data_IF_077061791024
#
_entry.id   IF_077061791024
#
_cell.length_a   1.000
_cell.length_b   1.000
_cell.length_c   1.000
_cell.angle_alpha   90.00
_cell.angle_beta   90.00
_cell.angle_gamma   90.00
#
_symmetry.space_group_name_H-M   'P 1'
#
loop_
_entity.id
_entity.type
_entity.pdbx_description
1 polymer ?
#
# COMPACT_ATOMS: atom_id res chain seq x y z
N UNK A 1 -13.34 18.22 22.63
CA UNK A 1 -14.61 18.29 22.28
C UNK A 1 -14.74 17.11 21.19
N UNK A 2 -15.48 16.01 21.46
CA UNK A 2 -16.15 14.55 20.48
C UNK A 2 -16.80 15.62 19.04
N UNK A 3 -16.34 15.40 17.99
CA UNK A 3 -17.42 15.46 16.88
C UNK A 3 -19.01 15.46 17.40
N UNK A 4 -19.53 16.18 16.81
CA UNK A 4 -21.14 16.50 16.84
C UNK A 4 -21.42 15.33 16.11
N UNK A 5 -21.79 13.77 15.77
CA UNK A 5 -21.95 13.09 14.82
C UNK A 5 -21.71 11.87 15.49
N UNK A 6 -20.87 11.46 16.83
CA UNK A 6 -21.04 10.10 16.67
C UNK A 6 -21.53 10.01 17.31
N UNK A 7 -23.07 8.23 16.92
CA UNK A 7 -23.85 8.18 17.87
C UNK A 7 -23.62 7.18 18.93
N UNK A 8 -24.14 7.65 20.17
CA UNK A 8 -23.73 6.71 21.07
C UNK A 8 -24.30 5.71 21.00
N UNK A 9 -23.75 4.39 21.84
CA UNK A 9 -23.75 3.23 21.05
C UNK A 9 -25.25 2.75 21.76
N UNK A 10 -25.77 3.68 22.23
CA UNK A 10 -27.11 3.55 22.65
C UNK A 10 -27.95 3.81 21.92
N UNK A 11 -27.97 4.81 20.71
CA UNK A 11 -28.56 5.17 20.04
C UNK A 11 -28.31 3.80 18.70
N UNK A 12 -27.26 3.29 18.64
CA UNK A 12 -27.07 2.23 17.67
C UNK A 12 -28.17 1.25 18.19
N UNK A 13 -28.04 0.44 19.63
CA UNK A 13 -28.76 -0.58 20.12
C UNK A 13 -30.06 -0.59 20.07
N UNK A 14 -30.63 0.86 19.88
CA UNK A 14 -31.87 1.00 20.51
C UNK A 14 -32.83 0.39 18.81
N UNK A 15 -32.48 1.27 17.74
CA UNK A 15 -32.69 0.66 16.78
C UNK A 15 -32.43 -0.37 16.34
N UNK A 16 -31.26 -1.31 16.51
CA UNK A 16 -31.20 -2.68 16.49
C UNK A 16 -32.35 -3.23 17.16
N UNK A 17 -32.99 -2.76 18.33
CA UNK A 17 -33.81 -3.57 19.29
C UNK A 17 -34.97 -3.73 18.35
N UNK A 18 -35.70 -3.04 17.39
CA UNK A 18 -36.24 -3.16 16.75
C UNK A 18 -36.62 -4.09 15.52
N UNK A 19 -35.11 -4.17 14.60
CA UNK A 19 -34.45 -5.21 13.52
C UNK A 19 -33.99 -6.17 14.14
N UNK A 20 -34.36 -6.41 15.65
CA UNK A 20 -33.09 -7.59 15.85
C UNK A 20 -34.13 -9.39 15.40
N UNK A 21 -35.74 -8.89 14.77
CA UNK A 21 -36.07 -9.96 14.17
C UNK A 21 -35.23 -10.28 13.29
N UNK A 22 -34.92 -9.49 12.16
CA UNK A 22 -34.45 -9.75 10.96
C UNK A 22 -32.38 -9.69 10.88
N UNK A 23 -32.24 -11.02 11.40
CA UNK A 23 -30.58 -12.03 11.37
C UNK A 23 -30.44 -11.02 9.83
N UNK A 24 -29.42 -10.29 10.06
CA UNK A 24 -28.60 -10.21 8.83
C UNK A 24 -29.20 -9.04 7.66
N UNK A 25 -29.72 -8.15 8.52
CA UNK A 25 -29.68 -6.78 7.50
C UNK A 25 -29.04 -5.87 7.94
N UNK A 26 -27.94 -5.53 6.49
CA UNK A 26 -26.94 -4.45 6.78
C UNK A 26 -28.03 -3.28 6.93
N UNK A 27 -27.95 -2.30 8.00
CA UNK A 27 -28.76 -0.81 7.99
C UNK A 27 -27.82 0.06 6.97
N UNK A 28 -28.37 0.20 5.54
CA UNK A 28 -27.97 0.83 4.79
C UNK A 28 -28.12 2.81 4.99
N UNK A 29 -29.23 2.80 6.14
CA UNK A 29 -28.85 3.72 6.49
C UNK A 29 -27.61 4.17 7.21
N UNK A 30 -26.86 3.53 8.24
CA UNK A 30 -26.00 4.03 8.41
C UNK A 30 -24.78 3.77 7.98
N UNK A 31 -25.30 2.82 7.23
CA UNK A 31 -24.10 2.59 5.96
C UNK A 31 -23.70 4.43 4.85
N UNK A 32 -24.77 4.83 4.83
CA UNK A 32 -25.12 5.64 3.61
C UNK A 32 -24.50 7.16 4.91
N UNK A 33 -25.13 7.44 6.20
CA UNK A 33 -24.38 8.15 6.75
C UNK A 33 -23.03 8.46 7.13
N UNK A 34 -22.42 6.76 7.36
CA UNK A 34 -21.03 6.40 7.41
C UNK A 34 -20.32 7.26 6.32
N UNK A 35 -21.08 6.55 5.04
CA UNK A 35 -19.79 7.20 3.32
C UNK A 35 -19.98 8.97 3.37
N UNK A 36 -21.54 9.44 3.69
CA UNK A 36 -21.74 11.15 3.76
C UNK A 36 -21.06 11.70 4.85
N UNK A 37 -20.48 11.33 6.12
CA UNK A 37 -19.70 11.63 7.16
C UNK A 37 -18.21 11.84 7.00
N UNK A 38 -17.76 10.46 6.01
CA UNK A 38 -16.38 10.31 5.58
C UNK A 38 -15.84 11.41 4.43
N UNK A 39 -17.18 11.62 3.25
CA UNK A 39 -16.82 12.41 2.37
C UNK A 39 -16.76 13.76 2.69
N UNK A 40 -17.55 14.34 3.64
CA UNK A 40 -17.72 15.71 4.18
C UNK A 40 -16.38 16.07 5.03
N UNK A 41 -16.20 14.96 6.17
CA UNK A 41 -14.70 14.87 6.33
C UNK A 41 -13.25 15.13 5.82
N UNK A 42 -13.88 14.69 4.70
CA UNK A 42 -12.49 14.36 3.53
C UNK A 42 -12.47 15.99 3.12
N UNK A 43 -13.62 16.21 2.77
CA UNK A 43 -13.43 17.76 1.77
C UNK A 43 -13.34 18.60 3.08
N UNK A 44 -13.35 18.77 4.43
CA UNK A 44 -12.71 19.78 5.08
C UNK A 44 -11.18 19.32 5.51
N UNK A 45 -10.73 18.21 5.43
CA UNK A 45 -9.72 17.92 5.67
C UNK A 45 -8.73 17.16 4.35
N UNK A 46 -8.42 17.72 3.26
CA UNK A 46 -7.82 17.39 2.11
C UNK A 46 -6.54 16.81 2.94
N UNK A 47 -6.07 17.70 3.23
CA UNK A 47 -4.84 17.87 3.97
C UNK A 47 -4.39 16.06 4.72
N UNK A 48 -5.80 15.53 5.18
CA UNK A 48 -5.50 14.24 5.83
C UNK A 48 -4.96 12.83 5.13
N UNK A 49 -4.11 12.52 5.39
CA UNK A 49 -3.71 11.54 4.26
C UNK A 49 -3.94 9.95 5.05
N UNK A 50 -5.24 9.15 4.80
CA UNK A 50 -5.40 8.04 5.10
C UNK A 50 -4.99 6.54 4.63
N UNK A 51 -4.38 6.13 4.87
CA UNK A 51 -3.42 5.17 4.43
C UNK A 51 -4.85 3.93 4.39
N UNK A 52 -4.96 2.99 3.66
CA UNK A 52 -5.71 1.78 3.45
C UNK A 52 -4.81 0.58 4.19
N UNK A 53 -3.74 1.20 4.65
CA UNK A 53 -2.42 -0.20 5.17
C UNK A 53 -1.58 -0.55 4.15
N UNK A 54 -0.99 -1.88 4.35
CA UNK A 54 0.19 -2.06 3.70
C UNK A 54 -0.09 -3.30 2.36
N UNK A 55 -0.32 -2.80 1.26
CA UNK A 55 -0.15 -2.97 -0.36
C UNK A 55 0.66 -4.05 -0.76
N UNK A 56 0.48 -4.51 -1.76
CA UNK A 56 1.46 -5.62 -3.01
C UNK A 56 1.19 -5.86 -4.00
N UNK A 57 1.84 -5.38 -5.24
CA UNK A 57 1.96 -6.23 -6.45
C UNK A 57 2.40 -7.14 -6.52
N UNK A 58 1.65 -8.44 -6.74
CA UNK A 58 2.32 -9.44 -7.74
C UNK A 58 2.26 -10.29 -8.18
N UNK A 59 2.62 -10.87 -9.11
CA UNK A 59 2.88 -11.35 -10.51
C UNK A 59 4.52 -11.84 -10.99
N UNK A 60 4.37 -12.51 -12.26
CA UNK A 60 5.57 -12.97 -12.84
C UNK A 60 6.17 -11.81 -13.78
N UNK A 61 7.29 -12.00 -13.67
CA UNK A 61 8.24 -10.62 -14.77
C UNK A 61 7.23 -10.19 -15.48
N UNK A 62 7.81 -9.15 -15.96
CA UNK A 62 7.04 -8.53 -17.30
C UNK A 62 5.31 -8.05 -16.83
N UNK A 63 4.59 -8.97 -15.73
CA UNK A 63 3.46 -8.56 -15.25
C UNK A 63 2.63 -7.41 -15.81
N UNK A 64 3.52 -6.22 -15.43
CA UNK A 64 3.22 -4.99 -14.92
C UNK A 64 2.71 -4.36 -13.99
N UNK A 65 3.68 -5.13 -12.75
CA UNK A 65 3.37 -5.06 -11.34
C UNK A 65 4.36 -3.50 -10.88
N UNK A 66 5.18 -2.72 -11.21
CA UNK A 66 5.93 -1.69 -11.19
C UNK A 66 5.29 -0.32 -11.76
N UNK A 67 4.79 -0.86 -12.97
CA UNK A 67 3.66 0.09 -13.80
C UNK A 67 2.49 0.48 -12.71
N UNK A 68 1.74 -0.62 -12.40
CA UNK A 68 0.46 -0.70 -11.52
C UNK A 68 0.97 0.20 -10.33
N UNK A 69 1.97 -0.33 -9.83
CA UNK A 69 2.28 0.58 -7.95
C UNK A 69 2.62 2.54 -8.61
N UNK A 70 3.10 2.48 -9.37
CA UNK A 70 3.64 3.66 -9.78
C UNK A 70 1.82 4.30 -10.87
N UNK A 71 1.39 3.20 -11.38
CA UNK A 71 0.21 4.42 -11.59
C UNK A 71 -0.66 4.85 -10.71
N UNK A 72 -1.02 3.69 -8.96
CA UNK A 72 -1.40 3.82 -8.02
C UNK A 72 -1.19 5.56 -7.53
N UNK A 73 0.80 5.11 -7.06
CA UNK A 73 1.39 6.20 -6.30
C UNK A 73 1.13 7.59 -7.08
N UNK A 74 1.02 7.77 -8.58
CA UNK A 74 0.56 8.82 -9.40
C UNK A 74 -0.85 9.85 -8.38
N UNK A 75 -1.62 8.49 -8.62
CA UNK A 75 -3.26 8.70 -8.37
C UNK A 75 -3.10 9.48 -6.67
N UNK A 76 -2.43 8.67 -6.09
CA UNK A 76 -2.11 9.75 -5.14
C UNK A 76 -1.42 10.39 -4.92
N UNK A 77 -0.29 10.75 -5.22
CA UNK A 77 0.47 11.66 -5.50
C UNK A 77 -0.47 13.16 -5.99
N UNK A 78 -1.39 13.28 -7.06
CA UNK A 78 -2.23 14.03 -6.94
C UNK A 78 -3.83 14.64 -6.13
N UNK A 79 -3.43 13.20 -5.36
CA UNK A 79 -4.84 13.52 -4.11
C UNK A 79 -4.26 13.94 -2.89
N UNK A 80 -2.94 13.60 -2.49
CA UNK A 80 -2.36 14.46 -1.84
C UNK A 80 -1.17 14.84 -1.45
N UNK A 81 -0.88 16.25 -2.39
CA UNK A 81 0.50 16.46 -2.45
C UNK A 81 1.56 17.33 -1.40
N UNK A 82 0.81 17.23 -0.51
CA UNK A 82 1.56 17.64 0.82
C UNK A 82 2.15 16.21 1.10
N UNK A 83 2.10 14.73 0.77
CA UNK A 83 2.43 13.69 1.72
C UNK A 83 4.08 13.45 0.90
N UNK A 84 4.85 12.76 1.82
CA UNK A 84 6.04 12.73 1.33
C UNK A 84 6.43 11.26 0.47
N UNK A 85 7.11 11.08 -0.27
CA UNK A 85 7.77 9.68 -0.89
C UNK A 85 9.13 9.40 -0.61
N UNK A 86 8.80 8.26 -0.05
CA UNK A 86 9.91 7.38 0.67
C UNK A 86 10.48 6.28 -0.64
N UNK A 87 11.20 6.39 -1.58
CA UNK A 87 11.52 5.17 -2.96
C UNK A 87 12.51 4.68 -3.05
N UNK A 88 12.61 3.93 -3.48
CA UNK A 88 14.00 3.16 -4.56
C UNK A 88 13.69 3.23 -6.23
N UNK A 89 12.94 3.66 -6.54
CA UNK A 89 12.78 3.65 -7.87
C UNK A 89 13.08 4.97 -7.71
N UNK A 90 13.60 5.58 -8.72
CA UNK A 90 14.02 6.94 -9.69
C UNK A 90 13.14 7.36 -10.43
N UNK A 91 12.21 8.50 -10.06
CA UNK A 91 10.86 9.30 -10.48
C UNK A 91 11.03 10.08 -11.60
N UNK A 92 10.79 10.32 -12.31
CA UNK A 92 11.07 11.11 -13.69
C UNK A 92 9.46 11.94 -13.76
N UNK A 93 9.68 13.08 -13.83
CA UNK A 93 8.73 14.38 -13.88
C UNK A 93 7.71 13.88 -13.29
N UNK A 94 7.17 13.58 -12.12
CA UNK A 94 6.48 13.36 -11.04
C UNK A 94 5.48 14.74 -10.85
N UNK A 95 4.63 14.38 -10.30
CA UNK A 95 3.42 15.61 -9.63
C UNK A 95 4.22 15.60 -8.71
N UNK A 96 3.69 16.86 -8.41
CA UNK A 96 4.74 18.20 -7.09
C UNK A 96 4.01 17.33 -6.03
N UNK A 97 4.78 16.96 -5.10
CA UNK A 97 4.78 16.45 -3.65
C UNK A 97 5.68 16.86 -2.78
N UNK A 98 5.18 16.96 -1.45
CA UNK A 98 6.21 17.77 -0.22
C UNK A 98 7.64 17.78 -0.95
N UNK A 99 7.73 16.05 -0.68
CA UNK A 99 9.32 15.71 -0.91
C UNK A 99 9.63 14.60 -1.01
N UNK A 100 10.46 13.92 -2.13
CA UNK A 100 11.00 12.78 -2.34
C UNK A 100 12.12 12.19 -2.40
N UNK A 101 12.26 11.03 -1.35
CA UNK A 101 13.37 10.65 0.01
C UNK A 101 13.57 9.40 -0.67
N UNK A 102 14.81 9.03 -1.13
CA UNK A 102 15.92 8.13 -1.36
C UNK A 102 15.49 6.47 -0.18
N UNK A 103 14.97 5.92 -0.92
CA UNK A 103 14.44 4.57 0.40
C UNK A 103 16.12 4.69 0.60
N UNK A 104 16.73 4.10 1.86
CA UNK A 104 18.00 3.43 2.49
C UNK A 104 17.76 2.18 3.48
N UNK A 105 16.93 1.58 3.01
CA UNK A 105 16.59 -0.06 3.59
C UNK A 105 15.67 0.37 4.86
N UNK A 106 15.11 -0.32 5.79
CA UNK A 106 14.31 -0.95 6.40
C UNK A 106 14.12 0.38 7.72
N UNK A 107 15.35 1.04 7.89
CA UNK A 107 15.75 2.46 8.78
C UNK A 107 14.40 3.47 8.23
N UNK A 108 14.64 3.49 7.05
CA UNK A 108 14.17 4.68 6.56
C UNK A 108 12.67 4.63 6.99
N UNK A 109 11.86 3.36 7.65
CA UNK A 109 10.52 3.33 7.75
C UNK A 109 10.52 4.05 9.56
N UNK A 110 11.57 3.97 10.14
CA UNK A 110 11.59 4.89 11.40
C UNK A 110 12.13 6.14 11.11
N UNK A 111 13.02 6.39 10.47
CA UNK A 111 13.90 7.95 10.62
C UNK A 111 13.26 9.02 9.57
N UNK A 112 11.80 8.08 8.94
CA UNK A 112 11.24 9.31 7.65
C UNK A 112 9.85 10.02 8.72
N UNK A 113 9.76 11.28 9.01
CA UNK A 113 9.08 11.43 10.11
C UNK A 113 7.59 11.86 9.02
N UNK A 114 6.46 11.69 9.76
CA UNK A 114 5.62 12.16 8.34
C UNK A 114 4.67 13.22 8.48
N UNK A 115 4.33 14.24 9.80
CA UNK A 115 4.24 15.27 10.28
C UNK A 115 2.61 14.55 10.00
N UNK A 116 2.00 15.54 9.59
CA UNK A 116 0.49 15.63 9.36
C UNK A 116 -0.05 15.12 7.96
N UNK A 117 0.84 15.17 6.93
CA UNK A 117 0.64 14.74 5.57
C UNK A 117 0.69 13.78 4.86
N UNK A 118 1.22 12.27 6.05
CA UNK A 118 1.94 11.07 5.74
C UNK A 118 2.75 10.96 4.84
N UNK A 119 3.46 9.81 4.80
CA UNK A 119 4.15 9.35 3.80
C UNK A 119 3.83 8.16 3.05
N UNK A 120 4.53 8.17 1.96
CA UNK A 120 4.09 6.90 0.98
C UNK A 120 5.57 6.01 0.81
N UNK A 121 5.90 4.85 1.47
CA UNK A 121 6.78 4.14 0.85
C UNK A 121 6.56 3.54 -0.54
N UNK A 122 7.34 3.85 -1.60
CA UNK A 122 6.66 3.12 -2.62
C UNK A 122 8.23 1.99 -3.16
N UNK A 123 8.30 0.64 -2.85
CA UNK A 123 9.23 -0.09 -2.72
C UNK A 123 9.42 -1.22 -3.89
N UNK A 124 9.90 -1.31 -4.95
CA UNK A 124 10.30 -1.91 -6.11
C UNK A 124 10.71 -3.48 -5.15
N UNK A 125 10.36 -4.72 -6.17
CA UNK A 125 11.36 -5.95 -5.76
C UNK A 125 11.18 -6.08 -3.44
N UNK A 126 9.87 -5.54 -3.19
CA UNK A 126 10.21 -5.62 -1.44
C UNK A 126 10.35 -6.92 -1.03
N UNK A 127 10.74 -7.94 -1.33
CA UNK A 127 11.29 -9.26 -1.04
C UNK A 127 13.04 -9.02 -1.30
N UNK A 128 13.62 -8.20 -1.63
CA UNK A 128 14.74 -8.22 -2.00
C UNK A 128 15.20 -7.41 -0.24
N UNK A 129 14.50 -6.89 0.15
CA UNK A 129 14.37 -6.27 1.85
C UNK A 129 13.83 -6.71 2.91
N UNK A 130 12.57 -7.64 2.31
CA UNK A 130 11.52 -8.72 3.65
C UNK A 130 12.07 -9.86 3.34
N UNK A 131 13.21 -10.29 2.91
CA UNK A 131 13.61 -11.77 2.58
C UNK A 131 12.92 -12.92 3.57
N UNK A 132 12.45 -13.83 3.06
CA UNK A 132 11.67 -14.91 4.62
C UNK A 132 12.65 -15.81 4.65
N UNK A 133 14.31 -15.69 3.72
CA UNK A 133 15.48 -16.48 4.22
C UNK A 133 15.86 -16.03 5.83
N UNK A 134 15.66 -14.38 5.34
CA UNK A 134 16.14 -13.97 6.44
C UNK A 134 15.47 -13.26 8.00
N UNK A 135 14.74 -13.79 7.74
CA UNK A 135 13.21 -13.10 8.83
C UNK A 135 13.79 -13.19 10.19
N UNK A 136 14.83 -14.02 10.46
CA UNK A 136 15.14 -14.38 11.96
C UNK A 136 16.16 -12.74 12.12
N UNK A 137 16.69 -11.59 11.19
CA UNK A 137 17.68 -10.77 11.23
C UNK A 137 16.61 -9.54 11.62
N UNK A 138 15.51 -9.60 10.63
CA UNK A 138 14.49 -8.92 11.17
C UNK A 138 14.53 -7.39 11.68
N UNK A 139 14.91 -7.15 12.55
CA UNK A 139 14.79 -6.05 13.89
C UNK A 139 13.33 -5.97 14.45
N UNK A 140 13.10 -6.36 15.62
CA UNK A 140 11.55 -5.96 16.13
C UNK A 140 11.08 -4.57 16.35
N UNK A 141 12.10 -4.07 16.46
CA UNK A 141 11.55 -2.76 16.20
C UNK A 141 10.83 -2.23 14.85
N UNK A 142 11.84 -2.58 13.31
CA UNK A 142 10.86 -2.55 12.20
C UNK A 142 9.34 -3.10 11.91
N UNK A 143 9.51 -4.30 12.95
CA UNK A 143 8.21 -4.87 12.71
C UNK A 143 6.65 -4.04 13.73
N UNK A 144 7.53 -2.86 14.62
CA UNK A 144 6.35 -2.95 15.56
C UNK A 144 6.23 -1.46 14.61
N UNK A 145 7.35 -0.76 14.04
CA UNK A 145 6.59 0.36 13.25
C UNK A 145 5.63 0.05 12.09
N UNK A 146 6.11 -0.74 11.45
CA UNK A 146 5.24 -1.81 10.24
C UNK A 146 3.51 -1.83 10.80
N UNK A 147 3.52 -2.45 12.09
CA UNK A 147 2.75 -2.97 12.67
C UNK A 147 1.30 -1.49 13.17
N UNK A 148 2.30 -0.69 13.54
CA UNK A 148 1.66 1.22 13.81
C UNK A 148 1.52 1.99 12.23
N UNK A 149 2.38 1.43 11.65
CA UNK A 149 2.12 2.30 10.32
C UNK A 149 0.63 3.32 9.57
N UNK A 150 -0.31 2.63 10.11
CA UNK A 150 -1.23 2.80 10.05
C UNK A 150 -1.98 4.33 10.97
N UNK A 151 -1.54 4.00 12.40
CA UNK A 151 -1.26 5.47 13.06
C UNK A 151 -0.44 6.46 13.07
N UNK A 152 0.68 6.23 12.04
CA UNK A 152 1.76 6.74 11.76
C UNK A 152 1.41 7.81 10.53
N UNK A 153 -0.22 7.61 9.90
CA UNK A 153 0.24 7.89 8.31
C UNK A 153 0.82 7.33 7.40
N UNK A 154 1.51 6.35 7.75
CA UNK A 154 2.53 5.69 6.05
C UNK A 154 2.23 4.40 5.76
N UNK A 155 1.94 4.94 4.67
CA UNK A 155 1.67 3.38 3.74
C UNK A 155 2.57 3.06 2.90
N UNK A 156 2.80 1.57 3.40
CA UNK A 156 3.52 0.52 2.26
C UNK A 156 3.36 0.26 1.56
N UNK A 157 3.34 0.61 0.08
CA UNK A 157 3.36 0.06 -1.05
C UNK A 157 4.68 -0.93 -1.94
N UNK A 158 4.32 -2.27 -2.02
CA UNK A 158 5.51 -2.44 -2.85
C UNK A 158 5.40 -3.30 -4.05
N UNK A 159 6.08 -3.66 -4.97
CA UNK A 159 6.39 -5.06 -5.38
C UNK A 159 6.65 -6.18 -5.26
N UNK A 160 6.64 -7.22 -5.76
CA UNK A 160 7.48 -8.89 -5.67
C UNK A 160 6.64 -9.91 -6.76
N UNK A 161 7.64 -10.48 -7.28
CA UNK A 161 7.63 -11.12 -7.97
C UNK A 161 6.89 -12.77 -7.23
N UNK A 162 7.09 -12.92 -6.39
CA UNK A 162 6.73 -14.19 -5.90
C UNK A 162 6.53 -14.29 -4.03
N UNK A 163 5.13 -13.71 -4.04
CA UNK A 163 4.96 -13.09 -2.66
C UNK A 163 5.63 -14.31 -1.34
N UNK A 164 5.49 -15.39 -1.88
CA UNK A 164 6.18 -16.52 -0.57
C UNK A 164 7.54 -15.84 -0.38
N UNK A 165 8.25 -15.89 -0.91
CA UNK A 165 9.89 -15.33 -1.14
C UNK A 165 10.09 -13.75 0.44
N UNK A 166 8.66 -13.14 0.72
CA UNK A 166 8.51 -12.25 1.41
C UNK A 166 8.29 -12.90 3.02
N UNK A 167 8.83 -12.42 4.20
CA UNK A 167 9.19 -13.18 5.16
C UNK A 167 7.51 -12.93 5.59
N UNK A 168 7.43 -14.13 6.75
CA UNK A 168 6.09 -14.55 7.07
C UNK A 168 5.57 -13.13 7.98
N UNK A 169 6.15 -12.75 9.21
CA UNK A 169 5.84 -11.91 9.72
C UNK A 169 5.35 -10.53 9.00
N UNK A 170 5.86 -10.26 8.12
CA UNK A 170 5.52 -9.24 7.50
C UNK A 170 4.53 -9.21 6.15
N UNK A 171 4.17 -10.61 5.79
CA UNK A 171 2.68 -11.19 5.21
C UNK A 171 1.99 -10.84 5.64
N UNK A 172 1.75 -10.99 6.75
CA UNK A 172 1.06 -11.02 8.04
C UNK A 172 0.25 -9.59 8.03
N UNK A 173 0.93 -8.86 7.72
CA UNK A 173 0.85 -7.41 7.98
C UNK A 173 -0.16 -6.80 6.23
N UNK A 174 -0.18 -7.47 5.31
CA UNK A 174 -0.49 -7.30 4.34
C UNK A 174 -2.10 -7.08 4.11
N UNK A 175 -2.80 -5.48 4.04
CA UNK A 175 -4.21 -5.86 3.91
C UNK A 175 -4.63 -6.49 2.35
N UNK A 176 -3.64 -5.50 1.41
CA UNK A 176 -4.38 -6.27 0.28
C UNK A 176 -3.06 -6.96 -0.85
N UNK A 177 -3.05 -8.32 -1.59
CA UNK A 177 -2.22 -8.45 -2.20
C UNK A 177 -3.08 -7.88 -3.50
N UNK A 178 -2.37 -7.70 -4.86
CA UNK A 178 -2.85 -6.97 -6.06
C UNK A 178 -2.19 -8.08 -7.51
N UNK A 179 -2.89 -9.14 -7.61
CA UNK A 179 -2.65 -9.44 -8.53
C UNK A 179 -2.35 -9.40 -9.58
N UNK A 180 -1.11 -8.78 -10.52
CA UNK A 180 -0.89 -8.17 -12.16
C UNK A 180 -1.28 -9.36 -13.21
N UNK A 181 -1.74 -8.60 -13.65
CA UNK A 181 -1.70 -9.91 -15.32
C UNK A 181 -1.75 -8.63 -16.67
N UNK A 182 -0.61 -9.02 -17.07
CA UNK A 182 -0.77 -7.96 -18.60
C UNK A 182 -1.27 -8.88 -19.77
N UNK A 183 -2.44 -8.16 -20.57
CA UNK A 183 -2.96 -8.61 -21.40
C UNK A 183 -2.70 -8.12 -22.82
N UNK A 184 -2.11 -8.43 -23.80
CA UNK A 184 -1.51 -7.84 -25.58
C UNK A 184 -0.77 -6.81 -24.96
N UNK A 185 0.27 -6.90 -23.65
CA UNK A 185 1.38 -5.43 -23.60
C UNK A 185 0.73 -4.16 -23.50
N UNK A 186 -0.96 -3.81 -23.65
CA UNK A 186 -1.57 -2.33 -23.31
C UNK A 186 -2.47 -2.69 -22.74
N UNK A 187 -3.06 -3.69 -21.46
CA UNK A 187 -4.24 -3.79 -20.78
C UNK A 187 -3.98 -4.91 -19.66
N UNK A 188 -3.64 -4.18 -18.33
CA UNK A 188 -3.47 -3.89 -17.06
C UNK A 188 -4.73 -4.74 -16.27
N UNK A 189 -4.83 -5.56 -16.21
CA UNK A 189 -5.96 -6.90 -15.38
C UNK A 189 -5.46 -6.80 -14.11
N UNK A 190 -5.30 -6.11 -13.02
CA UNK A 190 -5.17 -6.08 -11.73
C UNK A 190 -6.60 -6.79 -10.42
N UNK A 191 -6.25 -7.70 -10.41
CA UNK A 191 -7.23 -8.67 -9.10
C UNK A 191 -6.35 -8.13 -7.79
N UNK A 192 -7.39 -7.66 -6.94
CA UNK A 192 -7.17 -7.19 -5.26
C UNK A 192 -7.93 -8.26 -4.51
N UNK A 193 -7.04 -9.04 -3.90
CA UNK A 193 -7.17 -10.41 -2.80
C UNK A 193 -7.12 -9.41 -1.37
N UNK A 194 -7.70 -10.57 -0.46
CA UNK A 194 -7.60 -9.66 1.02
C UNK A 194 -6.38 -10.42 1.24
N UNK A 195 -5.31 -9.65 1.69
CA UNK A 195 -4.03 -9.73 2.34
C UNK A 195 -4.04 -11.03 3.80
N UNK A 196 -4.84 -10.51 4.10
CA UNK A 196 -4.70 -11.52 5.57
C UNK A 196 -5.40 -13.25 5.48
N UNK A 197 -6.64 -13.18 4.33
CA UNK A 197 -7.00 -14.26 3.82
C UNK A 197 -6.24 -15.41 2.86
N UNK A 198 -4.83 -14.57 2.22
CA UNK A 198 -4.47 -15.14 0.92
C UNK A 198 -3.47 -16.32 1.47
N UNK A 199 -3.75 -17.31 1.11
CA UNK A 199 -3.25 -18.63 1.25
C UNK A 199 -2.24 -19.10 -0.15
N UNK A 200 -1.16 -19.48 0.27
CA UNK A 200 -0.13 -19.77 -0.99
C UNK A 200 -0.21 -20.97 -1.27
N UNK A 201 -0.50 -21.56 -2.17
CA UNK A 201 -0.31 -23.01 -2.51
C UNK A 201 1.34 -23.28 -3.02
N UNK A 202 1.42 -24.49 -2.58
CA UNK A 202 3.27 -25.22 -3.78
C UNK A 202 3.37 -24.82 -4.74
N UNK A 203 2.22 -24.65 -5.87
CA UNK A 203 2.66 -24.31 -7.10
C UNK A 203 3.21 -22.67 -6.88
N UNK A 204 2.87 -21.85 -6.09
CA UNK A 204 3.06 -20.86 -5.83
C UNK A 204 1.65 -19.96 -6.32
N UNK A 205 0.77 -20.66 -6.65
CA UNK A 205 -0.50 -19.14 -6.49
C UNK A 205 -0.67 -19.01 -5.60
N UNK A 206 -1.61 -17.73 -5.30
CA UNK A 206 -2.19 -17.24 -3.96
C UNK A 206 -4.01 -17.49 -4.34
N UNK A 207 -4.58 -18.15 -3.44
CA UNK A 207 -5.63 -18.48 -2.91
C UNK A 207 -6.25 -17.44 -2.06
N UNK A 208 -6.82 -16.36 -2.41
CA UNK A 208 -7.86 -15.73 -1.60
C UNK A 208 -9.18 -14.96 -1.91
N UNK A 209 -9.93 -14.87 -0.92
CA UNK A 209 -11.21 -13.62 -1.26
C UNK A 209 -10.91 -12.56 -2.34
N UNK A 210 -11.01 -12.78 -3.83
CA UNK A 210 -11.35 -11.30 -4.89
C UNK A 210 -12.04 -9.96 -4.01
N UNK A 211 -11.33 -9.38 -3.36
CA UNK A 211 -11.97 -7.99 -3.01
C UNK A 211 -12.67 -7.19 -3.99
N UNK A 212 -11.71 -7.33 -5.08
CA UNK A 212 -12.31 -6.85 -6.67
C UNK A 212 -10.94 -6.84 -7.53
N UNK A 213 -11.96 -6.57 -8.57
CA UNK A 213 -10.84 -6.36 -10.29
C UNK A 213 -11.44 -5.55 -10.68
N UNK A 214 -10.16 -4.69 -11.47
CA UNK A 214 -10.13 -3.28 -12.23
C UNK A 214 -9.42 -3.70 -13.39
N UNK A 215 -9.32 -2.76 -14.57
CA UNK A 215 -8.84 -3.10 -15.74
C UNK A 215 -8.57 -1.71 -15.91
N UNK A 216 -7.42 -1.27 -16.55
CA UNK A 216 -6.82 -0.01 -17.65
C UNK A 216 -6.30 -0.24 -18.45
N UNK A 217 -6.36 0.65 -19.23
CA UNK A 217 -4.86 0.71 -20.74
C UNK A 217 -3.60 1.49 -20.09
N UNK A 218 -3.10 0.95 -19.99
CA UNK A 218 -1.57 1.79 -20.56
C UNK A 218 -1.80 2.76 -20.95
N UNK A 219 -1.07 4.00 -20.21
CA UNK A 219 -0.79 4.91 -20.59
C UNK A 219 1.01 5.34 -21.17
N UNK A 220 1.51 6.39 -22.18
CA UNK A 220 2.82 6.41 -22.58
C UNK A 220 2.90 7.02 -21.77
N UNK A 221 2.97 8.23 -20.90
CA UNK A 221 3.03 8.81 -19.82
C UNK A 221 3.79 8.74 -18.91
N UNK A 222 2.61 7.13 -18.73
CA UNK A 222 3.15 6.31 -17.63
C UNK A 222 4.26 5.55 -17.62
N UNK A 223 4.96 5.58 -18.59
CA UNK A 223 6.23 4.56 -18.87
C UNK A 223 7.69 5.74 -18.64
N UNK A 224 6.97 6.96 -18.64
CA UNK A 224 8.45 8.08 -18.70
C UNK A 224 8.26 8.65 -17.23
N UNK A 225 7.80 8.27 -16.42
CA UNK A 225 7.91 8.39 -14.63
C UNK A 225 8.88 7.89 -13.93
N UNK A 226 9.31 7.00 -14.83
CA UNK A 226 10.16 5.64 -13.90
C UNK A 226 11.34 5.00 -14.88
N UNK A 227 12.31 4.74 -14.71
CA UNK A 227 13.07 3.95 -15.50
C UNK A 227 12.91 2.44 -15.11
N UNK A 228 11.93 2.17 -16.40
CA UNK A 228 11.91 0.44 -16.39
C UNK A 228 13.22 -0.74 -16.45
N UNK A 229 14.36 0.02 -16.29
CA UNK A 229 15.74 -1.04 -16.69
C UNK A 229 16.37 -0.61 -15.48
N UNK A 230 16.20 0.57 -14.58
CA UNK A 230 17.45 0.55 -13.49
C UNK A 230 17.32 -0.71 -12.91
N UNK A 231 17.96 -1.07 -12.03
CA UNK A 231 18.34 -2.75 -11.30
C UNK A 231 18.45 -1.83 -9.87
N UNK A 232 17.36 -2.20 -9.22
CA UNK A 232 17.02 -2.42 -7.96
C UNK A 232 17.90 -3.24 -7.15
N UNK A 233 18.87 -2.03 -6.46
CA UNK A 233 19.66 -3.22 -5.54
C UNK A 233 19.17 -2.80 -4.35
N UNK A 234 19.40 -4.10 -3.29
CA UNK A 234 19.33 -4.28 -1.75
C UNK A 234 20.49 -3.05 -1.35
N UNK A 235 19.98 -2.55 -0.87
CA UNK A 235 20.78 -1.61 0.38
C UNK A 235 21.10 -2.69 1.58
N UNK A 236 22.76 -3.15 1.60
CA UNK A 236 23.09 -3.68 2.56
C UNK A 236 24.09 -2.70 3.04
N UNK A 237 23.57 -3.04 4.12
CA UNK A 237 24.31 -1.78 5.54
C UNK A 237 25.90 -2.65 5.90
N UNK A 238 26.36 -3.80 5.73
CA UNK A 238 26.96 -3.98 6.43
C UNK A 238 28.01 -4.61 5.26
N UNK A 239 27.96 -4.52 3.99
CA UNK A 239 29.41 -5.33 3.19
C UNK A 239 29.79 -4.22 2.96
N UNK A 240 29.73 -2.92 2.18
CA UNK A 240 30.74 -2.07 1.82
C UNK A 240 29.94 -0.71 1.75
N UNK A 241 30.70 0.37 2.20
CA UNK A 241 30.49 2.04 2.27
C UNK A 241 30.80 2.41 1.34
N UNK A 242 30.49 1.86 0.01
CA UNK A 242 30.92 2.26 -1.73
C UNK A 242 29.27 2.17 -2.22
N UNK A 243 28.88 3.48 -2.29
CA UNK A 243 27.70 3.57 -2.78
C UNK A 243 28.41 3.92 -4.75
N UNK A 244 28.12 2.84 -5.45
CA UNK A 244 28.49 2.61 -6.62
C UNK A 244 27.26 3.56 -7.62
N UNK A 245 27.04 4.80 -7.59
CA UNK A 245 26.80 5.31 -8.40
C UNK A 245 27.50 5.90 -10.00
N UNK A 246 27.16 4.77 -11.18
CA UNK A 246 27.51 4.74 -12.82
C UNK A 246 26.80 6.18 -12.73
N UNK A 247 27.78 7.65 -12.95
CA UNK A 247 27.25 8.53 -14.24
C UNK A 247 26.74 7.63 -15.43
#
# INVERSE_FOLDING_TARGET
AAPQGCYTLWEVLNLDRWLAGLKGTLNLWDAHRVKVYNKEFRAEHPEYFDPDGILVFCGPQGSGKTLSMIQYAYRLSLAYPDMIICTNVELHDWPPVREIIQWEGMKSLSEVENGFAGVLFLIDEIQLEFNSLESKQIDPSVMQEIAQQRKQRKHIVGTSQVFQRIAKPFREQFKYVVQCRKVMNVLQCNTVIDGQSAVVNDDGTIQAASVKTYHWIHKPSLYQLYDTYAKVLRVNEDRYGQQFWRK
#
